data_IF_097703144899
#
_entry.id   IF_097703144899
#
_cell.length_a   1.000
_cell.length_b   1.000
_cell.length_c   1.000
_cell.angle_alpha   90.00
_cell.angle_beta   90.00
_cell.angle_gamma   90.00
#
_symmetry.space_group_name_H-M   'P 1'
#
loop_
_entity.id
_entity.type
_entity.pdbx_description
1 polymer ?
#
# COMPACT_ATOMS: atom_id res chain seq x y z
N UNK A 1 21.71 -17.96 -13.58
CA UNK A 1 20.68 -17.11 -12.15
C UNK A 1 19.37 -16.46 -12.94
N UNK A 2 18.47 -17.18 -12.91
CA UNK A 2 17.28 -16.67 -13.48
C UNK A 2 16.66 -15.79 -12.78
N UNK A 3 16.00 -14.08 -13.25
CA UNK A 3 15.10 -13.31 -12.67
C UNK A 3 14.29 -13.77 -12.82
N UNK A 4 13.31 -14.41 -11.74
CA UNK A 4 11.85 -14.53 -11.42
C UNK A 4 10.98 -13.34 -12.06
N UNK A 5 10.87 -13.04 -13.23
CA UNK A 5 10.10 -11.94 -13.90
C UNK A 5 8.42 -12.25 -13.34
N UNK A 6 8.17 -11.64 -12.28
CA UNK A 6 6.84 -11.30 -11.98
C UNK A 6 5.76 -10.99 -13.06
N UNK A 7 4.86 -11.83 -13.73
CA UNK A 7 3.89 -11.36 -14.61
C UNK A 7 3.06 -10.19 -14.48
N UNK A 8 3.16 -8.60 -14.77
CA UNK A 8 2.31 -7.79 -13.83
C UNK A 8 1.19 -7.76 -15.17
N UNK A 9 -0.22 -7.68 -14.66
CA UNK A 9 -1.23 -7.03 -16.04
C UNK A 9 -1.97 -6.36 -15.01
N UNK A 10 -2.47 -5.38 -15.65
CA UNK A 10 -3.96 -4.22 -15.28
C UNK A 10 -4.58 -4.85 -14.66
N UNK A 11 -4.21 -4.27 -12.89
CA UNK A 11 -5.41 -4.25 -11.78
C UNK A 11 -4.92 -5.41 -10.91
N UNK A 12 -4.13 -6.25 -11.39
CA UNK A 12 -3.85 -7.31 -9.95
C UNK A 12 -2.40 -8.05 -10.23
N UNK A 13 -1.78 -7.28 -9.13
CA UNK A 13 -0.15 -7.45 -9.07
C UNK A 13 0.23 -9.39 -8.21
N UNK A 14 0.47 -10.26 -8.58
CA UNK A 14 1.11 -11.28 -8.23
C UNK A 14 2.65 -10.97 -7.28
N UNK A 15 2.59 -11.41 -5.74
CA UNK A 15 3.80 -11.34 -5.37
C UNK A 15 4.21 -12.91 -4.53
N UNK A 16 4.91 -12.86 -4.26
CA UNK A 16 5.55 -14.76 -3.96
C UNK A 16 5.38 -14.14 -2.56
N UNK A 17 4.41 -14.91 -1.78
CA UNK A 17 4.19 -15.47 -0.30
C UNK A 17 5.36 -16.08 0.07
N UNK A 18 6.02 -14.94 0.26
CA UNK A 18 7.32 -15.99 1.85
C UNK A 18 6.81 -15.59 2.84
N UNK A 19 6.26 -16.67 3.45
CA UNK A 19 6.12 -16.73 5.25
C UNK A 19 4.95 -15.39 5.76
N UNK A 20 4.73 -14.76 5.16
CA UNK A 20 3.70 -13.64 5.66
C UNK A 20 2.44 -13.59 4.84
N UNK A 21 1.66 -13.51 5.68
CA UNK A 21 0.45 -13.37 4.83
C UNK A 21 -0.04 -11.96 5.24
N UNK A 22 -0.42 -11.34 3.66
CA UNK A 22 -0.49 -9.99 3.54
C UNK A 22 -1.69 -9.48 4.38
N UNK A 23 -3.13 -10.29 4.19
CA UNK A 23 -3.92 -9.83 4.62
C UNK A 23 -3.86 -10.18 6.63
N UNK A 24 -3.26 -10.44 7.37
CA UNK A 24 -2.85 -10.47 8.45
C UNK A 24 -1.93 -8.81 8.59
N UNK A 25 -1.03 -8.17 7.87
CA UNK A 25 -0.61 -6.91 7.66
C UNK A 25 -1.43 -6.06 7.40
N UNK A 26 -2.36 -6.40 6.92
CA UNK A 26 -3.58 -5.37 6.25
C UNK A 26 -4.49 -5.16 7.65
N UNK A 27 -4.77 -6.18 7.72
CA UNK A 27 -5.68 -6.45 9.38
C UNK A 27 -4.75 -5.79 10.06
N UNK A 28 -3.95 -5.37 10.58
CA UNK A 28 -2.95 -5.25 11.63
C UNK A 28 -2.75 -3.46 11.43
N UNK A 29 -2.47 -2.64 9.99
CA UNK A 29 -2.77 -1.13 9.79
C UNK A 29 -4.12 -1.22 9.85
N UNK A 30 -5.12 -1.64 9.20
CA UNK A 30 -6.20 -0.58 9.67
C UNK A 30 -7.12 -1.04 11.07
N UNK A 31 -6.45 -1.83 12.26
CA UNK A 31 -6.15 -1.40 13.46
C UNK A 31 -5.16 -0.74 14.24
N UNK A 32 -4.18 -0.16 13.67
CA UNK A 32 -3.08 0.99 13.51
C UNK A 32 -3.84 2.39 13.27
N UNK A 33 -4.52 2.22 12.42
CA UNK A 33 -5.55 3.11 11.67
C UNK A 33 -5.97 3.86 12.59
N UNK A 34 -7.19 2.85 13.13
CA UNK A 34 -8.59 2.93 14.43
C UNK A 34 -7.66 3.57 15.49
N UNK A 35 -6.69 2.94 15.65
CA UNK A 35 -5.99 3.44 17.00
C UNK A 35 -5.51 4.93 16.80
N UNK A 36 -5.52 5.55 15.63
CA UNK A 36 -4.76 6.89 15.41
C UNK A 36 -3.20 6.64 15.37
N UNK A 37 -2.53 5.79 15.24
CA UNK A 37 -1.25 5.17 15.25
C UNK A 37 -0.44 4.91 14.47
N UNK A 38 0.46 5.90 13.80
CA UNK A 38 0.92 6.16 12.54
C UNK A 38 2.23 4.60 12.51
N UNK A 39 2.46 3.82 11.84
CA UNK A 39 3.46 2.42 11.76
C UNK A 39 3.42 2.56 9.91
N UNK A 40 4.61 2.27 9.50
CA UNK A 40 5.07 1.79 8.10
C UNK A 40 5.61 0.60 8.31
N UNK A 41 5.51 -0.57 7.62
CA UNK A 41 5.71 -1.50 7.31
C UNK A 41 6.14 -1.93 5.95
N UNK A 42 7.12 -2.68 5.71
CA UNK A 42 7.61 -3.59 4.30
C UNK A 42 7.26 -4.89 4.29
N UNK A 43 6.66 -5.10 3.02
CA UNK A 43 6.35 -7.20 3.26
C UNK A 43 6.80 -7.27 1.73
N UNK A 44 7.99 -7.52 1.33
CA UNK A 44 8.64 -7.95 0.12
C UNK A 44 8.54 -6.63 -1.00
N UNK A 45 7.70 -6.52 -2.19
CA UNK A 45 7.95 -5.14 -2.90
C UNK A 45 7.18 -4.15 -2.37
N UNK A 46 6.04 -4.52 -1.42
CA UNK A 46 5.20 -3.81 -0.93
C UNK A 46 5.50 -2.36 0.41
N UNK A 47 4.62 -1.94 0.35
CA UNK A 47 5.18 -0.96 1.31
C UNK A 47 3.61 -0.74 2.06
N UNK A 48 3.10 -0.40 3.23
CA UNK A 48 1.81 -0.82 4.11
C UNK A 48 2.17 0.64 5.12
N UNK A 49 1.64 1.52 5.14
CA UNK A 49 1.15 2.32 6.45
C UNK A 49 0.24 3.31 6.92
N UNK A 50 0.08 3.33 7.91
CA UNK A 50 -0.99 3.66 9.04
C UNK A 50 -0.43 5.25 9.33
N UNK A 51 -1.54 6.17 9.67
CA UNK A 51 -1.31 7.85 10.28
C UNK A 51 -1.68 8.16 11.26
N UNK A 52 -1.74 9.20 11.84
CA UNK A 52 -2.38 9.90 12.96
C UNK A 52 -3.67 10.51 12.27
N UNK A 53 -3.54 10.80 11.30
CA UNK A 53 -5.04 11.10 10.73
C UNK A 53 -6.11 9.97 10.06
N UNK A 54 -5.69 8.66 11.13
CA UNK A 54 -6.79 7.15 10.96
C UNK A 54 -6.62 6.63 9.81
N UNK A 55 -5.89 7.60 8.79
CA UNK A 55 -5.79 6.42 7.20
C UNK A 55 -4.60 5.62 7.26
N UNK A 56 -4.85 4.62 6.54
CA UNK A 56 -4.03 3.52 6.06
C UNK A 56 -3.86 2.80 4.59
N UNK A 57 -2.78 2.83 3.84
CA UNK A 57 -2.49 2.46 2.75
C UNK A 57 -1.47 0.84 2.44
N UNK A 58 -2.07 0.71 1.48
CA UNK A 58 -1.15 -0.10 0.67
C UNK A 58 -0.85 0.10 -0.36
N UNK A 59 0.73 0.32 -0.55
CA UNK A 59 1.16 0.59 -1.80
C UNK A 59 2.28 -0.15 -2.36
N UNK A 60 1.78 -0.32 -4.28
CA UNK A 60 2.94 -0.80 -5.09
C UNK A 60 4.10 -0.06 -5.31
N UNK A 61 5.35 0.59 -4.77
CA UNK A 61 5.84 1.60 -5.35
C UNK A 61 6.81 1.19 -6.93
N UNK A 62 6.59 -0.03 -7.04
CA UNK A 62 7.37 -0.59 -8.28
C UNK A 62 6.29 -0.08 -9.31
N UNK A 63 5.16 -0.02 -9.63
CA UNK A 63 4.27 0.79 -10.91
C UNK A 63 3.33 1.58 -9.99
N UNK A 64 3.82 2.58 -8.98
CA UNK A 64 3.01 3.77 -8.38
C UNK A 64 1.42 3.42 -7.71
N UNK A 65 1.30 2.33 -7.43
CA UNK A 65 -0.16 1.72 -7.28
C UNK A 65 -0.34 1.83 -5.68
N UNK A 66 -1.55 2.67 -5.39
CA UNK A 66 -2.22 2.61 -4.21
C UNK A 66 -3.88 1.69 -3.74
N UNK A 67 -3.82 1.53 -3.04
CA UNK A 67 -5.26 0.97 -1.90
C UNK A 67 -5.39 1.12 -0.94
N UNK A 68 -6.51 2.07 -0.59
CA UNK A 68 -6.70 2.84 0.58
C UNK A 68 -6.97 1.24 1.50
N UNK A 69 -6.96 1.21 2.69
CA UNK A 69 -6.97 0.13 4.12
C UNK A 69 -7.74 0.75 4.59
N UNK A 70 -7.96 2.12 5.43
CA UNK A 70 -8.83 2.77 6.34
C UNK A 70 -8.77 4.24 5.88
N UNK A 71 -9.26 4.95 6.03
CA UNK A 71 -9.87 6.53 6.41
C UNK A 71 -10.47 6.85 7.87
N UNK A 72 -9.75 7.58 8.23
CA UNK A 72 -9.88 8.52 9.43
C UNK A 72 -10.97 7.48 10.57
N UNK A 73 -9.60 6.44 10.82
CA UNK A 73 -10.30 4.95 11.30
C UNK A 73 -11.36 3.96 10.86
N UNK A 74 -12.17 4.05 10.07
CA UNK A 74 -12.84 3.37 9.08
C UNK A 74 -12.10 2.49 8.32
N UNK A 75 -12.22 1.35 8.71
CA UNK A 75 -11.40 0.24 7.90
C UNK A 75 -12.22 0.43 6.60
N UNK A 76 -11.64 0.15 5.07
CA UNK A 76 -12.21 -0.06 3.60
C UNK A 76 -12.23 -2.32 4.02
N UNK A 77 -13.25 -2.28 2.91
CA UNK A 77 -13.31 -4.28 2.75
C UNK A 77 -12.29 -4.28 1.51
N UNK A 78 -11.00 -4.51 1.95
CA UNK A 78 -9.84 -5.17 0.92
C UNK A 78 -10.10 -6.33 0.49
N UNK A 79 -10.29 -6.59 -0.35
CA UNK A 79 -10.63 -8.18 -1.30
C UNK A 79 -9.05 -8.55 -1.27
N UNK A 80 -8.20 -8.88 -0.51
CA UNK A 80 -7.27 -10.06 -0.43
C UNK A 80 -6.76 -10.89 -0.99
N UNK A 81 -6.83 -11.67 -2.31
CA UNK A 81 -7.19 -13.13 -2.48
C UNK A 81 -5.66 -13.57 -2.51
N UNK A 82 -5.39 -14.28 -1.02
CA UNK A 82 -3.85 -14.62 -0.71
C UNK A 82 -4.43 -16.47 -1.00
N UNK A 83 -3.33 -16.55 -1.58
CA UNK A 83 -3.13 -18.66 -2.04
C UNK A 83 -1.42 -18.82 -1.00
N UNK A 84 -1.32 -20.05 -0.82
CA UNK A 84 -0.24 -20.64 0.10
C UNK A 84 1.27 -19.93 -0.91
N UNK A 85 1.49 -19.50 -2.09
CA UNK A 85 2.44 -19.08 -2.74
C UNK A 85 2.54 -17.37 -3.20
N UNK A 86 1.10 -17.21 -3.42
CA UNK A 86 1.53 -15.69 -3.95
C UNK A 86 -0.25 -14.88 -3.71
N UNK A 87 -0.39 -13.41 -3.40
CA UNK A 87 -1.39 -12.91 -3.63
C UNK A 87 -1.83 -11.79 -4.91
N UNK A 88 -3.17 -11.80 -4.29
CA UNK A 88 -3.61 -10.70 -5.70
C UNK A 88 -4.43 -9.41 -4.62
N UNK A 89 -3.75 -8.42 -5.17
CA UNK A 89 -4.24 -6.73 -4.64
C UNK A 89 -5.34 -6.56 -5.97
N UNK A 90 -6.36 -5.52 -5.46
CA UNK A 90 -7.14 -4.86 -6.14
C UNK A 90 -6.85 -3.80 -5.99
N UNK A 91 -6.00 -3.17 -6.60
CA UNK A 91 -5.45 -1.74 -6.75
C UNK A 91 -6.21 -0.82 -7.42
N UNK A 92 -7.03 0.32 -6.48
CA UNK A 92 -7.95 1.09 -6.73
C UNK A 92 -7.45 2.39 -7.08
N UNK A 93 -6.50 3.17 -7.12
CA UNK A 93 -5.41 3.95 -7.89
C UNK A 93 -4.32 4.07 -8.19
N UNK A 94 -3.41 5.29 -8.33
CA UNK A 94 -2.12 5.45 -8.58
C UNK A 94 -1.76 6.63 -7.43
N UNK A 95 -0.73 6.39 -6.89
CA UNK A 95 -0.12 7.51 -6.36
C UNK A 95 1.12 8.50 -6.58
N UNK A 96 1.45 9.80 -5.97
CA UNK A 96 2.53 10.16 -6.53
C UNK A 96 2.68 10.99 -5.08
N UNK A 97 4.23 10.75 -4.99
CA UNK A 97 4.57 11.63 -3.24
C UNK A 97 5.03 12.85 -4.41
N UNK A 98 4.82 14.51 -3.96
CA UNK A 98 5.20 15.40 -4.12
C UNK A 98 5.50 16.35 -3.13
N UNK A 99 6.70 16.36 -2.36
CA UNK A 99 7.62 16.92 -1.55
C UNK A 99 6.44 16.52 -0.02
N UNK A 100 5.57 17.39 0.62
CA UNK A 100 4.38 17.46 1.70
C UNK A 100 3.67 16.76 1.29
N UNK A 101 3.01 16.69 -0.10
CA UNK A 101 1.81 15.78 -0.44
C UNK A 101 1.68 14.69 -0.72
N UNK A 102 1.14 13.72 -0.47
CA UNK A 102 0.47 12.65 -0.77
C UNK A 102 -0.60 12.66 -1.44
N UNK A 103 -0.38 12.60 -3.41
CA UNK A 103 -1.07 12.41 -4.18
C UNK A 103 -1.68 11.35 -4.81
N UNK A 104 -3.31 11.09 -4.68
CA UNK A 104 -4.17 9.65 -4.59
C UNK A 104 -4.44 10.29 -5.91
N UNK A 105 -4.73 9.23 -7.05
CA UNK A 105 -6.18 9.23 -8.41
C UNK A 105 -6.64 7.90 -8.24
N UNK A 106 -8.01 8.35 -8.09
CA UNK A 106 -8.69 7.12 -8.18
C UNK A 106 -9.35 6.32 -9.20
N UNK A 107 -8.95 5.12 -9.60
CA UNK A 107 -8.95 4.64 -10.92
C UNK A 107 -10.19 4.72 -11.65
N UNK A 108 -11.66 4.74 -10.66
CA UNK A 108 -12.97 4.10 -11.59
C UNK A 108 -13.85 5.66 -11.60
N UNK A 109 -13.49 6.52 -10.27
CA UNK A 109 -14.15 7.61 -10.17
C UNK A 109 -13.26 8.77 -10.93
N UNK A 110 -11.91 9.14 -11.07
CA UNK A 110 -11.09 9.71 -11.53
C UNK A 110 -10.52 11.03 -10.63
N UNK A 111 -11.43 10.91 -9.55
CA UNK A 111 -11.05 11.69 -8.69
C UNK A 111 -9.67 11.61 -7.95
N UNK A 112 -9.39 12.94 -7.71
CA UNK A 112 -7.75 13.09 -7.41
C UNK A 112 -7.83 13.92 -5.87
N UNK A 113 -6.97 12.89 -5.17
CA UNK A 113 -7.00 13.74 -3.78
C UNK A 113 -5.40 14.19 -3.41
N UNK A 114 -5.27 15.19 -3.05
CA UNK A 114 -3.97 16.34 -2.48
C UNK A 114 -4.00 15.85 -1.13
N UNK A 115 -3.16 15.21 -0.34
CA UNK A 115 -3.68 14.96 1.16
C UNK A 115 -2.13 15.65 2.05
N UNK A 116 -1.89 15.82 3.15
CA UNK A 116 -0.78 16.79 3.87
C UNK A 116 -0.69 16.20 4.98
N UNK A 117 0.20 16.34 6.00
CA UNK A 117 0.22 15.27 6.86
C UNK A 117 0.79 14.47 7.24
N UNK A 118 1.00 13.39 5.97
CA UNK A 118 1.45 12.11 5.79
C UNK A 118 3.18 12.34 5.70
N UNK A 119 3.38 11.32 6.40
CA UNK A 119 4.81 11.18 6.95
C UNK A 119 5.45 10.60 5.89
N UNK A 120 5.83 11.87 4.67
CA UNK A 120 6.13 11.43 2.92
C UNK A 120 7.15 11.25 2.77
N UNK A 121 7.59 11.84 3.82
CA UNK A 121 9.59 11.87 3.46
C UNK A 121 9.95 10.69 4.29
N UNK A 122 9.51 9.88 5.44
CA UNK A 122 9.78 8.18 5.72
C UNK A 122 9.34 7.07 4.77
N UNK A 123 8.56 7.44 4.18
CA UNK A 123 7.77 6.95 3.28
C UNK A 123 8.82 6.78 1.78
N UNK A 124 9.44 7.59 1.34
CA UNK A 124 9.98 8.44 0.61
C UNK A 124 11.77 7.01 0.94
N UNK A 125 11.90 7.27 2.29
CA UNK A 125 13.03 7.00 2.56
C UNK A 125 13.12 5.50 2.53
N UNK A 126 12.11 5.08 2.73
CA UNK A 126 11.76 3.42 3.21
C UNK A 126 11.61 3.02 1.64
N UNK A 127 11.15 3.46 0.39
CA UNK A 127 11.06 3.04 -0.83
C UNK A 127 11.99 3.45 -0.98
N UNK A 128 13.18 3.83 -1.03
CA UNK A 128 14.54 3.94 -1.78
C UNK A 128 15.04 2.68 -1.34
N UNK A 129 14.92 2.80 0.20
CA UNK A 129 15.69 1.63 0.81
C UNK A 129 15.38 0.05 0.38
N UNK A 130 14.42 0.16 0.02
CA UNK A 130 13.72 -1.15 -1.12
C UNK A 130 14.00 -1.86 -2.22
N UNK A 131 14.73 -0.59 -3.13
CA UNK A 131 15.56 -1.04 -4.27
C UNK A 131 17.03 -0.25 -4.48
N UNK A 132 17.64 0.36 -3.39
CA UNK A 132 18.89 0.37 -3.52
C UNK A 132 20.00 -0.65 -2.93
#
# INVERSE_FOLDING_TARGET
MGRRTIKRRAGKQWVEARTFRLADEVRYMQRRAAEHASRIVTIGPLLLFSTETGDAWLLDPSDQLAAPLARDGDPFPVVIKDTATSFSVAWTGRYQIDGAAFVYADNESGSIRTILGYPTQRITDQISNMFG
#
